data_IF_163986300753
#
_entry.id   IF_163986300753
#
_cell.length_a   1.000
_cell.length_b   1.000
_cell.length_c   1.000
_cell.angle_alpha   90.00
_cell.angle_beta   90.00
_cell.angle_gamma   90.00
#
_symmetry.space_group_name_H-M   'P 1'
#
loop_
_entity.id
_entity.type
_entity.pdbx_description
1 polymer ?
#
# COMPACT_ATOMS: atom_id res chain seq x y z
N UNK A 1 -27.99 -2.09 11.42
CA UNK A 1 -26.89 -3.70 10.64
C UNK A 1 -25.41 -3.22 11.30
N UNK A 2 -24.83 -4.06 12.06
CA UNK A 2 -23.78 -4.30 12.08
C UNK A 2 -22.77 -4.55 10.67
N UNK A 3 -21.84 -3.48 10.23
CA UNK A 3 -21.31 -3.46 9.36
C UNK A 3 -20.54 -4.87 9.42
N UNK A 4 -20.51 -5.78 8.91
CA UNK A 4 -19.47 -7.17 9.43
C UNK A 4 -18.05 -6.57 8.78
N UNK A 5 -16.91 -6.68 9.16
CA UNK A 5 -15.38 -6.24 9.24
C UNK A 5 -15.65 -6.99 7.73
N UNK A 6 -14.90 -5.78 6.45
CA UNK A 6 -14.97 -7.52 5.26
C UNK A 6 -14.01 -8.35 5.45
N UNK A 7 -13.37 -8.57 6.41
CA UNK A 7 -11.98 -9.89 6.64
C UNK A 7 -13.09 -10.83 6.98
N UNK A 8 -14.36 -10.42 7.45
CA UNK A 8 -15.26 -11.54 7.72
C UNK A 8 -16.05 -11.82 5.91
N UNK A 9 -15.98 -11.09 5.46
CA UNK A 9 -16.47 -11.37 3.72
C UNK A 9 -15.74 -12.25 3.28
N UNK A 10 -14.68 -11.87 3.34
CA UNK A 10 -13.28 -12.72 2.69
C UNK A 10 -13.34 -14.51 3.45
N UNK A 11 -13.63 -14.52 4.69
CA UNK A 11 -14.18 -15.87 4.96
C UNK A 11 -14.73 -16.06 4.30
N UNK A 12 -16.01 -15.75 4.09
CA UNK A 12 -17.20 -16.19 3.11
C UNK A 12 -17.22 -16.83 2.25
N UNK A 13 -16.11 -16.23 1.09
CA UNK A 13 -16.20 -16.18 -0.17
C UNK A 13 -15.84 -18.14 -0.81
N UNK A 14 -16.60 -18.29 -1.48
CA UNK A 14 -16.47 -19.60 -2.04
C UNK A 14 -15.21 -20.15 -3.14
N UNK A 15 -15.77 -18.91 -3.93
CA UNK A 15 -15.18 -18.79 -5.51
C UNK A 15 -14.20 -17.73 -5.94
N UNK A 16 -13.16 -18.06 -6.84
CA UNK A 16 -12.34 -16.97 -7.34
C UNK A 16 -13.62 -15.77 -7.99
N UNK A 17 -14.48 -16.18 -8.50
CA UNK A 17 -15.69 -14.64 -8.86
C UNK A 17 -16.32 -13.80 -7.93
N UNK A 18 -16.36 -14.54 -6.44
CA UNK A 18 -16.70 -14.07 -5.45
C UNK A 18 -15.50 -13.12 -4.73
N UNK A 19 -14.27 -13.93 -4.85
CA UNK A 19 -13.13 -12.66 -4.57
C UNK A 19 -12.27 -11.66 -5.45
N UNK A 20 -12.91 -11.65 -7.18
CA UNK A 20 -13.28 -11.14 -7.42
C UNK A 20 -13.90 -9.74 -7.79
N UNK A 21 -14.92 -10.00 -7.56
CA UNK A 21 -16.48 -9.01 -6.85
C UNK A 21 -15.64 -8.69 -5.40
N UNK A 22 -15.19 -9.01 -4.68
CA UNK A 22 -14.94 -8.15 -2.94
C UNK A 22 -13.97 -6.98 -3.91
N UNK A 23 -12.51 -7.67 -4.38
CA UNK A 23 -11.86 -6.57 -5.13
C UNK A 23 -12.38 -5.07 -6.01
N UNK A 24 -13.11 -5.59 -6.70
CA UNK A 24 -13.77 -4.45 -7.07
C UNK A 24 -14.68 -3.62 -6.35
N UNK A 25 -15.46 -4.83 -5.76
CA UNK A 25 -16.13 -3.68 -4.70
C UNK A 25 -15.77 -2.74 -3.11
N UNK A 26 -14.39 -3.16 -2.99
CA UNK A 26 -13.51 -2.34 -2.34
C UNK A 26 -13.21 -1.27 -2.88
N UNK A 27 -12.43 -1.30 -4.34
CA UNK A 27 -11.86 -0.34 -5.15
C UNK A 27 -12.88 0.47 -5.49
N UNK A 28 -14.46 0.06 -5.33
CA UNK A 28 -15.60 1.45 -6.04
C UNK A 28 -15.45 2.12 -4.99
N UNK A 29 -15.66 1.54 -3.63
CA UNK A 29 -15.78 1.93 -2.29
C UNK A 29 -14.77 3.27 -2.04
N UNK A 30 -13.38 2.99 -2.21
CA UNK A 30 -12.41 3.98 -1.86
C UNK A 30 -12.37 4.99 -3.00
N UNK A 31 -13.18 4.72 -4.09
CA UNK A 31 -13.09 6.01 -5.08
C UNK A 31 -14.00 6.89 -4.99
N UNK A 32 -15.16 6.31 -4.32
CA UNK A 32 -16.60 7.29 -4.06
C UNK A 32 -16.58 7.36 -2.88
N UNK A 33 -15.95 7.43 -2.34
CA UNK A 33 -15.81 7.68 -0.77
C UNK A 33 -14.36 9.10 -0.66
N UNK A 34 -13.76 9.44 -1.89
CA UNK A 34 -12.76 10.01 -2.02
C UNK A 34 -13.03 11.67 -1.54
N UNK A 35 -12.64 12.17 -0.63
CA UNK A 35 -12.96 13.43 -0.29
C UNK A 35 -12.24 14.69 -0.90
N UNK A 36 -12.75 15.83 -1.36
CA UNK A 36 -12.25 16.35 -2.62
C UNK A 36 -11.85 17.90 -1.80
N UNK A 37 -10.87 18.66 -2.07
CA UNK A 37 -10.92 20.27 -1.75
C UNK A 37 -10.43 20.10 0.00
N UNK A 38 -9.41 18.88 0.00
CA UNK A 38 -9.18 19.03 1.41
C UNK A 38 -7.77 19.92 1.69
N UNK A 39 -6.96 20.91 2.36
CA UNK A 39 -5.90 21.38 1.97
C UNK A 39 -4.76 21.11 2.72
N UNK A 40 -3.75 20.51 1.23
CA UNK A 40 -2.77 19.94 2.18
C UNK A 40 -1.63 20.54 2.81
N UNK A 41 -1.01 20.45 4.27
CA UNK A 41 -0.17 20.98 4.86
C UNK A 41 0.98 20.08 5.23
N UNK A 42 1.82 20.83 4.63
CA UNK A 42 3.61 20.23 5.44
C UNK A 42 3.94 20.11 6.75
N UNK A 43 4.45 18.40 7.21
CA UNK A 43 4.99 19.41 8.39
C UNK A 43 6.26 20.15 8.10
N UNK A 44 6.13 20.47 9.63
CA UNK A 44 7.33 21.14 10.05
C UNK A 44 9.11 19.79 10.58
N UNK A 45 9.86 20.14 10.51
CA UNK A 45 11.07 20.01 10.50
C UNK A 45 10.81 18.74 11.95
N UNK A 46 10.21 19.50 13.33
CA UNK A 46 10.06 18.88 14.53
C UNK A 46 8.99 18.13 14.41
N UNK A 47 8.20 18.25 13.61
CA UNK A 47 7.24 17.21 13.88
C UNK A 47 7.43 15.68 13.04
N UNK A 48 8.38 15.87 12.20
CA UNK A 48 8.60 15.08 11.24
C UNK A 48 9.90 13.94 12.10
N UNK A 49 10.88 14.82 12.91
CA UNK A 49 11.39 14.22 14.19
C UNK A 49 10.58 13.57 14.85
N UNK A 50 9.32 14.06 15.58
CA UNK A 50 8.47 12.85 16.01
C UNK A 50 8.03 12.29 15.66
N UNK A 51 7.75 12.27 14.29
CA UNK A 51 6.93 11.20 13.88
C UNK A 51 7.88 9.85 13.60
N UNK A 52 9.28 10.18 13.49
CA UNK A 52 10.07 8.78 13.35
C UNK A 52 10.77 8.48 14.60
N UNK A 53 10.07 9.13 15.39
CA UNK A 53 10.73 8.86 16.83
C UNK A 53 9.43 7.55 17.34
N UNK A 54 8.54 7.71 16.71
CA UNK A 54 7.46 6.98 16.80
C UNK A 54 7.84 5.39 17.06
N UNK A 55 8.23 4.94 16.01
CA UNK A 55 9.03 3.62 15.48
C UNK A 55 10.02 3.68 15.69
N UNK A 56 11.05 4.12 16.77
CA UNK A 56 12.87 4.27 16.66
C UNK A 56 13.61 4.05 15.58
N UNK A 57 13.10 4.88 14.06
CA UNK A 57 13.29 5.60 13.67
C UNK A 57 13.25 3.97 12.54
N UNK A 58 12.23 3.28 12.50
CA UNK A 58 11.59 2.24 11.52
C UNK A 58 10.47 2.17 10.91
N UNK A 59 10.80 1.32 9.74
CA UNK A 59 9.43 2.02 9.06
C UNK A 59 8.29 0.99 9.63
N UNK A 60 7.04 1.62 9.83
CA UNK A 60 6.30 0.87 10.74
C UNK A 60 5.41 0.01 9.85
N UNK A 61 5.11 -0.35 8.38
CA UNK A 61 5.07 -1.72 7.49
C UNK A 61 6.07 -2.66 7.47
N UNK A 62 7.57 -2.49 7.32
CA UNK A 62 8.72 -3.40 7.40
C UNK A 62 9.33 -3.40 8.24
N UNK A 63 9.50 -2.46 8.68
CA UNK A 63 11.12 -2.30 9.83
C UNK A 63 11.47 -2.54 9.76
N UNK A 64 12.70 -1.85 8.42
CA UNK A 64 13.67 -1.29 7.77
C UNK A 64 14.16 -0.43 9.20
N UNK A 65 15.20 -0.18 9.26
CA UNK A 65 15.67 1.20 9.69
C UNK A 65 15.91 2.58 8.54
N UNK A 66 15.36 3.75 9.08
CA UNK A 66 15.18 5.10 8.27
C UNK A 66 16.20 6.20 8.87
N UNK A 67 16.91 6.91 7.42
CA UNK A 67 17.34 8.29 7.64
C UNK A 67 16.73 8.63 8.10
N UNK A 68 16.83 10.48 8.88
CA UNK A 68 15.99 11.23 9.89
C UNK A 68 15.77 12.28 8.58
N UNK A 69 16.26 11.82 7.64
CA UNK A 69 16.20 12.81 6.07
C UNK A 69 15.83 11.86 4.88
N UNK A 70 15.56 10.50 5.19
CA UNK A 70 14.93 9.53 4.02
C UNK A 70 13.91 9.08 4.54
N UNK A 71 12.87 9.40 4.80
CA UNK A 71 11.47 8.71 5.32
C UNK A 71 10.37 9.43 4.72
N UNK A 72 9.38 8.80 3.97
CA UNK A 72 7.79 9.62 4.35
C UNK A 72 7.03 9.16 5.35
N UNK A 73 6.33 10.97 6.00
CA UNK A 73 5.38 10.76 6.42
C UNK A 73 3.95 10.31 5.92
N UNK A 74 3.63 8.80 6.16
CA UNK A 74 2.92 8.45 5.54
C UNK A 74 1.98 8.59 6.49
N UNK A 75 -0.07 8.64 6.30
CA UNK A 75 -1.00 9.30 6.53
C UNK A 75 -2.09 7.32 6.84
N UNK A 76 -1.79 7.61 8.48
CA UNK A 76 -2.46 6.20 9.40
C UNK A 76 -3.93 5.85 8.52
N UNK A 77 -4.69 7.03 8.39
CA UNK A 77 -6.20 6.76 7.45
C UNK A 77 -5.80 8.41 6.54
N UNK A 78 -5.69 7.86 5.43
CA UNK A 78 -5.51 8.62 4.39
C UNK A 78 -6.19 9.87 4.13
N UNK A 79 -5.38 10.75 3.47
CA UNK A 79 -5.80 12.32 3.27
C UNK A 79 -7.51 12.14 2.54
N UNK A 80 -7.10 11.28 1.02
CA UNK A 80 -8.47 10.94 0.44
C UNK A 80 -9.80 10.69 1.09
N UNK A 81 -9.50 9.71 2.58
CA UNK A 81 -10.61 9.87 2.92
C UNK A 81 -10.86 10.49 4.32
N UNK A 82 -10.63 11.56 4.30
CA UNK A 82 -10.65 12.72 5.26
C UNK A 82 -10.01 12.74 6.23
N UNK A 83 -8.54 12.05 6.42
CA UNK A 83 -7.49 11.74 7.30
C UNK A 83 -6.72 13.41 7.79
N UNK A 84 -6.51 13.82 8.72
CA UNK A 84 -6.13 15.40 9.44
C UNK A 84 -4.75 15.12 8.98
N UNK A 85 -4.11 16.30 8.58
CA UNK A 85 -2.69 16.75 8.63
C UNK A 85 -2.16 16.68 9.91
N UNK A 86 -2.55 15.87 11.21
CA UNK A 86 -1.81 15.87 12.49
C UNK A 86 -1.08 14.98 12.54
N UNK A 87 0.06 15.27 13.46
CA UNK A 87 1.14 14.58 13.75
C UNK A 87 0.68 13.39 14.07
N UNK A 88 -0.07 12.71 15.10
CA UNK A 88 -0.76 11.48 15.52
C UNK A 88 -1.57 10.67 14.03
N UNK A 89 -1.67 11.55 13.09
CA UNK A 89 -2.11 10.62 11.95
C UNK A 89 -0.87 10.20 10.87
N UNK A 90 0.43 10.59 11.27
CA UNK A 90 1.50 9.93 10.65
C UNK A 90 1.86 8.97 11.04
N UNK A 91 2.62 8.26 10.51
CA UNK A 91 4.00 6.92 10.78
C UNK A 91 4.64 7.33 9.82
N UNK A 92 6.05 6.86 10.33
CA UNK A 92 7.22 6.82 9.18
C UNK A 92 7.35 5.53 8.57
N UNK A 93 7.62 5.75 6.74
CA UNK A 93 7.72 4.83 6.11
C UNK A 93 8.66 4.56 5.66
N UNK A 94 9.12 3.91 4.75
CA UNK A 94 10.26 3.86 3.97
C UNK A 94 9.27 3.92 2.52
N UNK A 95 10.21 4.48 0.91
CA UNK A 95 9.76 4.81 -0.05
C UNK A 95 8.86 4.05 -0.70
N UNK A 96 9.22 2.53 -0.34
CA UNK A 96 8.84 1.18 -1.27
C UNK A 96 7.65 1.11 -0.57
N UNK A 97 7.73 1.20 0.85
CA UNK A 97 6.41 0.72 1.39
C UNK A 97 4.76 1.85 1.57
N UNK A 98 5.77 3.00 1.17
CA UNK A 98 4.56 3.85 0.95
C UNK A 98 3.95 4.01 -0.22
N UNK A 99 4.18 3.90 -0.88
CA UNK A 99 4.02 3.66 -2.40
C UNK A 99 3.43 2.18 -2.68
N UNK A 100 3.56 1.18 -2.11
CA UNK A 100 2.76 -0.10 -2.24
C UNK A 100 1.40 0.10 -1.38
N UNK A 101 1.39 0.83 0.10
CA UNK A 101 0.35 1.10 0.63
C UNK A 101 -0.94 2.02 -0.25
N UNK A 102 -0.10 3.47 -0.88
CA UNK A 102 -0.96 4.35 -1.10
C UNK A 102 -1.99 4.88 -0.56
N UNK A 103 -3.25 5.06 -1.09
CA UNK A 103 -4.54 5.03 -0.59
C UNK A 103 -5.42 4.51 0.06
N UNK A 104 -5.07 2.71 -0.22
CA UNK A 104 -5.78 1.18 -0.34
C UNK A 104 -6.44 1.72 1.27
N UNK A 105 -7.74 0.92 0.87
CA UNK A 105 -8.43 1.17 2.78
C UNK A 105 -7.11 0.40 3.69
N UNK A 106 -8.03 -0.17 5.12
CA UNK A 106 -7.10 -1.12 5.66
C UNK A 106 -7.66 -2.35 5.21
N UNK A 107 -8.75 -2.57 4.72
CA UNK A 107 -9.39 -3.94 4.30
C UNK A 107 -8.61 -4.29 2.91
N UNK A 108 -8.48 -3.34 1.91
CA UNK A 108 -7.79 -3.39 0.98
C UNK A 108 -6.61 -3.98 0.74
N UNK A 109 -5.73 -3.61 2.04
CA UNK A 109 -4.58 -3.73 2.34
C UNK A 109 -4.64 -5.17 2.60
N UNK A 110 -5.32 -5.80 3.93
CA UNK A 110 -5.55 -6.94 4.27
C UNK A 110 -5.69 -8.01 3.06
N UNK A 111 -6.49 -7.73 2.19
CA UNK A 111 -6.69 -8.50 1.07
C UNK A 111 -5.44 -8.31 0.67
N UNK A 112 -4.88 -7.42 -0.30
CA UNK A 112 -3.52 -7.45 -1.00
C UNK A 112 -2.24 -8.48 0.11
N UNK A 113 -2.31 -8.57 1.43
CA UNK A 113 -1.51 -9.43 1.89
C UNK A 113 -1.48 -10.53 2.34
N UNK A 114 -3.12 -10.82 2.35
CA UNK A 114 -3.22 -12.36 2.12
C UNK A 114 -2.69 -13.15 0.95
N UNK A 115 -3.14 -12.06 -0.10
CA UNK A 115 -2.88 -12.45 -1.42
C UNK A 115 -1.59 -12.62 -1.95
N UNK A 116 -0.67 -11.66 -1.53
CA UNK A 116 0.76 -11.54 -1.54
C UNK A 116 1.21 -12.90 -0.69
N UNK A 117 0.99 -13.17 0.64
CA UNK A 117 1.50 -14.44 1.20
C UNK A 117 1.54 -15.61 0.85
N UNK A 118 -0.55 -15.98 0.15
CA UNK A 118 -0.26 -17.38 -0.59
C UNK A 118 0.45 -16.98 -1.76
N UNK A 119 0.60 -16.12 -2.91
CA UNK A 119 0.94 -16.16 -4.02
C UNK A 119 2.69 -16.55 -3.65
N UNK A 120 3.37 -15.88 -2.36
CA UNK A 120 4.52 -16.16 -2.40
C UNK A 120 5.12 -17.80 -2.17
N UNK A 121 3.84 -18.28 -1.18
CA UNK A 121 4.01 -19.41 -0.84
C UNK A 121 3.38 -20.62 -2.43
N UNK A 122 2.47 -20.53 -3.24
CA UNK A 122 2.79 -21.26 -4.40
C UNK A 122 4.26 -20.53 -5.10
N UNK A 123 4.75 -19.34 -4.91
CA UNK A 123 6.11 -19.59 -6.03
C UNK A 123 6.89 -20.35 -5.44
N UNK A 124 6.79 -20.61 -4.30
CA UNK A 124 7.64 -21.72 -3.45
C UNK A 124 7.74 -23.10 -3.72
N UNK A 125 6.26 -23.45 -4.12
CA UNK A 125 6.16 -24.48 -4.03
C UNK A 125 6.22 -25.48 -5.81
N UNK A 126 7.26 -24.42 -6.65
CA UNK A 126 7.56 -24.69 -8.03
C UNK A 126 6.61 -25.26 -8.83
N UNK A 127 5.63 -25.88 -8.21
CA UNK A 127 4.19 -26.44 -9.42
C UNK A 127 4.22 -25.58 -10.77
N UNK A 128 3.72 -25.69 -11.57
CA UNK A 128 3.06 -24.96 -13.03
C UNK A 128 2.38 -23.83 -12.52
N UNK A 129 1.53 -23.99 -11.47
CA UNK A 129 0.74 -22.86 -11.29
C UNK A 129 1.86 -21.49 -10.65
N UNK A 130 2.96 -21.82 -9.76
CA UNK A 130 4.16 -21.12 -8.88
C UNK A 130 4.77 -20.77 -10.41
N UNK A 131 5.46 -21.22 -11.26
CA UNK A 131 6.50 -20.76 -11.88
C UNK A 131 5.26 -19.90 -13.19
N UNK A 132 4.35 -19.97 -13.30
CA UNK A 132 3.17 -19.17 -14.16
C UNK A 132 3.30 -17.82 -13.07
N UNK A 133 2.76 -17.84 -11.87
CA UNK A 133 3.11 -16.55 -10.98
C UNK A 133 4.10 -15.77 -11.18
N UNK A 134 5.63 -16.83 -10.98
CA UNK A 134 6.52 -15.81 -10.74
C UNK A 134 7.11 -15.16 -12.15
N UNK A 135 6.88 -15.48 -13.59
CA UNK A 135 6.95 -15.35 -14.51
C UNK A 135 6.45 -14.25 -14.52
N UNK A 136 4.77 -13.96 -14.61
CA UNK A 136 3.93 -13.06 -14.69
C UNK A 136 4.72 -11.89 -13.91
N UNK A 137 5.20 -12.43 -12.40
CA UNK A 137 5.45 -11.04 -11.48
C UNK A 137 6.65 -10.64 -12.06
N UNK A 138 7.89 -11.34 -12.49
CA UNK A 138 9.11 -10.69 -12.73
C UNK A 138 8.97 -9.85 -14.74
N UNK A 139 8.18 -10.48 -15.17
CA UNK A 139 7.53 -9.54 -16.44
C UNK A 139 7.06 -8.22 -15.76
N UNK A 140 5.73 -8.22 -15.46
CA UNK A 140 5.73 -7.12 -14.74
C UNK A 140 6.72 -6.19 -14.41
N UNK A 141 7.50 -6.58 -13.42
CA UNK A 141 8.49 -5.67 -12.66
C UNK A 141 9.48 -5.27 -13.76
N UNK A 142 9.94 -6.47 -14.71
CA UNK A 142 10.78 -5.57 -15.83
C UNK A 142 10.28 -4.31 -16.74
N UNK A 143 8.91 -4.49 -17.12
CA UNK A 143 8.26 -3.34 -17.77
C UNK A 143 8.34 -2.44 -16.81
N UNK A 144 8.47 -2.34 -15.68
CA UNK A 144 8.15 -0.90 -14.83
C UNK A 144 9.72 -0.50 -14.94
N UNK A 145 10.54 -1.21 -14.66
CA UNK A 145 12.26 -0.68 -14.64
C UNK A 145 12.23 -0.08 -16.15
N UNK A 146 11.87 -0.45 -17.45
CA UNK A 146 12.09 0.01 -18.56
C UNK A 146 11.27 1.37 -18.89
N UNK A 147 9.86 1.38 -17.80
CA UNK A 147 9.30 2.84 -18.02
C UNK A 147 10.20 3.96 -17.47
N UNK A 148 10.43 3.52 -15.91
CA UNK A 148 11.52 4.38 -15.24
C UNK A 148 12.56 4.74 -15.89
N UNK A 149 13.32 4.07 -16.65
CA UNK A 149 14.69 4.32 -17.65
C UNK A 149 14.38 4.95 -18.83
N UNK A 150 13.10 4.78 -19.49
CA UNK A 150 12.69 6.23 -20.60
C UNK A 150 12.01 7.50 -20.01
N UNK A 151 11.41 7.24 -18.62
CA UNK A 151 11.04 8.72 -18.20
C UNK A 151 12.37 9.89 -17.92
N UNK A 152 13.84 8.80 -17.35
CA UNK A 152 14.77 9.77 -16.98
C UNK A 152 15.40 9.95 -17.81
N UNK A 153 16.00 9.58 -19.01
CA UNK A 153 16.41 9.98 -20.16
C UNK A 153 15.49 11.00 -20.64
N UNK A 154 14.45 11.03 -20.55
CA UNK A 154 13.27 12.33 -21.16
C UNK A 154 13.52 13.55 -20.45
N UNK A 155 13.98 13.73 -18.96
CA UNK A 155 14.25 14.99 -18.15
C UNK A 155 15.48 15.37 -18.56
N UNK A 156 16.28 14.74 -18.89
CA UNK A 156 17.89 15.28 -19.15
C UNK A 156 18.18 15.80 -20.58
N UNK A 157 17.08 15.72 -21.59
CA UNK A 157 16.47 16.72 -22.79
C UNK A 157 15.84 18.04 -22.97
#
# INVERSE_FOLDING_TARGET
>A
MKKLSELKLLQSIKTGKGLIKLIFSLRTIRRTEKVTDVKRTALTKKQRERVLEKTDAHCHICGIKLEPNDFHADHVKPHSAGGIHAENNYLPSCAICNKLRWHYSPEEIQVILKLGVWAKTKVLDESDLGVAIANHFVKHEMSLRQKRKGSANKKEV
#
